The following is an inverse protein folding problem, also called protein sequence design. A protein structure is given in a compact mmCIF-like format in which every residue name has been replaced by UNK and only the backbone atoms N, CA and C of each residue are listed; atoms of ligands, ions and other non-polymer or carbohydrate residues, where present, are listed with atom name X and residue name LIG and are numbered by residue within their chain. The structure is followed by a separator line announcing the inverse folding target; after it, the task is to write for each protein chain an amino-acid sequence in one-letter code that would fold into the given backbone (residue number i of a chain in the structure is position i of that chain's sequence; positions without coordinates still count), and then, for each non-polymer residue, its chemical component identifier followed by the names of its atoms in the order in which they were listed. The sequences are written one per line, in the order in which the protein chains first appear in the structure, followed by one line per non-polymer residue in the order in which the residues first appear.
data_IF_705511210889
#
_entry.id   IF_705511210889
#
_cell.length_a   1.000
_cell.length_b   1.000
_cell.length_c   1.000
_cell.angle_alpha   90.00
_cell.angle_beta   90.00
_cell.angle_gamma   90.00
#
_symmetry.space_group_name_H-M   'P 1'
#
loop_
_entity.id
_entity.type
_entity.pdbx_description
1 polymer ?
#
# COMPACT_ATOMS: atom_id res chain seq x y z
N UNK A 1 -12.51 22.21 7.01
CA UNK A 1 -11.84 20.94 6.90
C UNK A 1 -11.68 19.50 6.92
N UNK A 2 -12.92 18.84 6.85
CA UNK A 2 -13.17 17.64 6.65
C UNK A 2 -13.36 17.44 5.43
N UNK A 3 -13.78 17.77 4.47
CA UNK A 3 -14.45 18.16 3.68
C UNK A 3 -13.29 18.24 2.36
N UNK A 4 -12.43 19.42 2.61
CA UNK A 4 -11.36 19.57 2.22
C UNK A 4 -10.36 18.30 2.46
N UNK A 5 -9.67 17.70 3.40
CA UNK A 5 -9.45 16.01 3.43
C UNK A 5 -9.80 14.84 2.21
N UNK A 6 -11.32 14.79 2.55
CA UNK A 6 -12.24 13.91 1.90
C UNK A 6 -12.05 14.20 0.11
N UNK A 7 -12.25 15.82 -0.12
CA UNK A 7 -11.81 15.76 -1.47
C UNK A 7 -10.14 15.56 -1.81
N UNK A 8 -9.15 15.80 -1.03
CA UNK A 8 -7.67 16.03 -1.47
C UNK A 8 -7.81 14.57 -1.57
N UNK A 9 -7.83 13.91 -0.49
CA UNK A 9 -7.73 12.10 -0.70
C UNK A 9 -8.34 11.64 -2.16
N UNK A 10 -9.55 11.84 -2.57
CA UNK A 10 -10.09 11.52 -3.81
C UNK A 10 -9.18 12.10 -4.90
N UNK A 11 -8.51 13.61 -4.93
CA UNK A 11 -7.91 14.09 -5.86
C UNK A 11 -6.33 12.96 -5.74
N UNK A 12 -5.97 12.85 -5.39
CA UNK A 12 -4.63 11.88 -4.81
C UNK A 12 -5.05 10.69 -5.50
N UNK A 13 -5.77 10.08 -5.45
CA UNK A 13 -6.29 8.61 -5.77
C UNK A 13 -6.80 8.83 -6.95
N UNK A 14 -7.56 9.62 -7.92
CA UNK A 14 -7.86 9.99 -9.10
C UNK A 14 -6.76 10.42 -10.11
N UNK A 15 -5.45 11.87 -9.85
CA UNK A 15 -4.26 12.15 -10.01
C UNK A 15 -3.48 11.15 -9.97
N UNK A 16 -3.25 10.93 -9.43
CA UNK A 16 -1.82 9.32 -9.13
C UNK A 16 -2.66 8.17 -9.34
N UNK A 17 -3.67 7.63 -9.83
CA UNK A 17 -4.29 6.44 -10.58
C UNK A 17 -4.54 6.89 -12.00
N UNK A 18 -4.37 7.70 -12.57
CA UNK A 18 -4.32 7.96 -14.00
C UNK A 18 -2.62 8.62 -14.46
N UNK A 19 -1.83 9.08 -13.05
CA UNK A 19 -0.61 9.30 -13.56
C UNK A 19 0.35 7.53 -14.17
N UNK A 20 -0.27 7.15 -12.54
CA UNK A 20 -0.04 5.51 -13.01
C UNK A 20 -0.59 4.36 -13.88
N UNK A 21 -1.83 4.97 -14.44
CA UNK A 21 -2.37 4.17 -15.36
C UNK A 21 -1.16 4.19 -16.94
N UNK A 22 -0.70 5.43 -17.31
CA UNK A 22 0.32 5.75 -18.34
C UNK A 22 1.61 5.28 -18.18
N UNK A 23 2.12 4.97 -16.81
CA UNK A 23 3.33 4.68 -16.20
C UNK A 23 3.31 3.11 -15.71
N UNK A 24 2.44 2.60 -15.27
CA UNK A 24 3.16 1.41 -14.78
C UNK A 24 1.87 0.44 -15.24
N UNK A 25 0.95 0.74 -16.10
CA UNK A 25 0.00 0.06 -16.40
C UNK A 25 -0.96 -0.07 -15.94
N UNK A 26 -2.38 -0.59 -16.01
CA UNK A 26 -3.55 -1.10 -15.79
C UNK A 26 -3.70 -2.15 -14.67
N UNK A 27 -2.90 -3.55 -15.14
CA UNK A 27 -2.90 -4.69 -13.60
C UNK A 27 -2.66 -3.86 -12.57
N UNK A 28 -1.04 -3.23 -12.82
CA UNK A 28 -0.75 -2.51 -11.27
C UNK A 28 -1.33 -1.32 -10.74
N UNK A 29 -2.03 -0.70 -11.80
CA UNK A 29 -2.98 0.60 -11.25
C UNK A 29 -3.66 -0.06 -10.58
N UNK A 30 -4.91 -1.39 -10.94
CA UNK A 30 -5.42 -1.60 -10.39
C UNK A 30 -5.23 -2.64 -8.89
N UNK A 31 -3.98 -3.16 -8.52
CA UNK A 31 -3.34 -3.25 -7.29
C UNK A 31 -3.46 -2.12 -6.19
N UNK A 32 -2.97 -1.43 -7.20
CA UNK A 32 -1.92 -0.20 -6.26
C UNK A 32 -3.17 0.68 -5.96
N UNK A 33 -4.00 1.09 -7.06
CA UNK A 33 -5.22 2.07 -6.90
C UNK A 33 -6.71 1.63 -6.18
N UNK A 34 -6.43 0.53 -6.58
CA UNK A 34 -7.42 -0.62 -5.61
C UNK A 34 -7.18 -0.77 -4.02
N UNK A 35 -6.63 -0.94 -3.82
CA UNK A 35 -5.83 -0.30 -2.26
C UNK A 35 -6.09 0.70 -1.72
N UNK A 36 -5.49 2.15 -2.76
CA UNK A 36 -5.78 3.01 -2.26
C UNK A 36 -7.45 3.56 -1.91
N UNK A 37 -8.57 2.89 -2.92
CA UNK A 37 -9.95 3.24 -2.97
C UNK A 37 -10.67 2.02 -1.26
N UNK A 38 -10.09 1.23 -1.17
CA UNK A 38 -10.51 0.70 -0.08
C UNK A 38 -9.73 0.72 1.62
N UNK A 39 -8.23 1.77 1.26
CA UNK A 39 -8.02 2.06 1.94
C UNK A 39 -8.49 3.62 2.82
N UNK A 40 -9.07 4.26 1.84
CA UNK A 40 -9.60 5.19 1.94
C UNK A 40 -10.92 5.67 2.40
N UNK A 41 -11.78 4.30 2.19
CA UNK A 41 -13.20 3.67 2.78
C UNK A 41 -12.88 3.46 4.20
N UNK A 42 -11.72 2.28 4.58
CA UNK A 42 -11.50 2.23 5.87
C UNK A 42 -10.90 3.47 6.53
N UNK A 43 -10.20 4.54 5.98
CA UNK A 43 -10.01 5.60 7.13
C UNK A 43 -11.29 6.71 7.11
N UNK A 44 -12.44 6.48 6.41
CA UNK A 44 -13.68 6.85 6.57
C UNK A 44 -14.52 6.18 7.34
N UNK A 45 -14.28 5.20 7.52
CA UNK A 45 -14.79 4.50 8.33
C UNK A 45 -14.34 4.46 10.09
N UNK A 46 -12.94 4.53 9.99
CA UNK A 46 -12.51 3.96 11.61
C UNK A 46 -11.43 5.20 12.00
N UNK A 47 -10.75 6.19 11.16
CA UNK A 47 -10.28 7.38 12.04
C UNK A 47 -10.31 8.41 10.91
N UNK A 48 -11.01 8.20 10.12
CA UNK A 48 -10.81 10.11 9.53
C UNK A 48 -11.69 11.06 10.25
N UNK A 49 -12.90 11.10 11.59
CA UNK A 49 -13.29 12.23 12.36
C UNK A 49 -12.50 11.99 13.24
N UNK A 50 -12.06 10.99 14.02
CA UNK A 50 -10.66 10.72 15.29
C UNK A 50 -9.34 9.66 14.37
N UNK A 51 -8.48 11.07 14.25
CA UNK A 51 -7.12 10.09 14.16
C UNK A 51 -6.79 9.14 14.79
N UNK A 52 -6.10 8.16 14.59
CA UNK A 52 -5.59 7.37 15.30
C UNK A 52 -4.18 7.96 16.04
N UNK A 53 -4.44 7.86 18.01
CA UNK A 53 -3.02 7.80 18.48
C UNK A 53 -1.93 7.61 18.15
N UNK A 54 -0.68 7.93 17.98
CA UNK A 54 0.28 7.79 17.53
C UNK A 54 0.95 6.20 17.93
N UNK A 55 0.74 6.21 19.24
CA UNK A 55 1.24 5.19 20.05
C UNK A 55 0.76 3.96 19.87
N UNK A 56 -0.45 4.24 18.57
CA UNK A 56 -1.24 2.56 18.62
C UNK A 56 -0.16 2.56 16.74
N UNK A 57 -0.66 3.55 15.66
CA UNK A 57 -0.53 3.31 14.51
C UNK A 57 0.76 3.27 13.79
N UNK A 58 2.00 4.30 14.61
CA UNK A 58 3.37 4.68 13.87
C UNK A 58 3.77 3.62 14.20
N UNK A 59 3.94 2.71 15.28
CA UNK A 59 5.30 1.86 15.03
C UNK A 59 4.81 0.41 14.06
N UNK A 60 3.76 -0.36 13.93
CA UNK A 60 2.96 -1.07 12.70
C UNK A 60 3.48 -0.04 11.40
N UNK A 61 3.09 0.91 11.42
CA UNK A 61 3.50 1.53 10.24
C UNK A 61 4.44 1.74 9.71
N UNK A 62 5.81 2.21 10.72
CA UNK A 62 7.40 2.11 9.83
C UNK A 62 7.77 0.88 9.94
N UNK A 63 7.24 -0.38 10.62
CA UNK A 63 7.64 -1.64 10.51
C UNK A 63 7.41 -2.26 9.21
N UNK A 64 5.68 -1.88 8.72
CA UNK A 64 5.30 -2.38 7.41
C UNK A 64 6.23 -1.48 6.21
N UNK A 65 6.56 -0.08 6.51
CA UNK A 65 6.95 0.42 5.93
C UNK A 65 8.74 -0.23 5.39
N UNK A 66 9.39 -0.52 6.38
CA UNK A 66 10.76 -0.70 6.67
C UNK A 66 10.84 -2.41 5.87
N UNK A 67 9.87 -3.44 6.55
CA UNK A 67 9.98 -4.43 5.75
C UNK A 67 9.94 -4.49 4.17
N UNK A 68 8.57 -3.64 3.95
CA UNK A 68 8.59 -3.32 2.20
C UNK A 68 9.41 -3.05 1.70
N UNK A 69 10.26 -1.55 2.11
CA UNK A 69 11.66 -1.39 1.51
C UNK A 69 12.70 -2.75 1.06
N UNK A 70 12.56 -3.77 2.25
CA UNK A 70 13.52 -4.91 1.84
C UNK A 70 12.91 -5.87 1.01
N UNK A 71 11.42 -5.92 0.73
CA UNK A 71 10.62 -6.58 -0.54
C UNK A 71 11.17 -6.02 -1.69
N UNK A 72 11.03 -4.11 -1.74
CA UNK A 72 11.35 -3.57 -2.93
C UNK A 72 12.75 -4.29 -3.12
N UNK A 73 13.74 -4.11 -2.49
CA UNK A 73 15.38 -4.42 -2.79
C UNK A 73 14.94 -5.89 -3.35
N UNK A 74 14.27 -6.68 -3.22
CA UNK A 74 14.41 -7.77 -3.63
C UNK A 74 13.66 -7.62 -5.63
N UNK A 75 12.39 -7.11 -5.15
CA UNK A 75 12.02 -7.02 -6.64
C UNK A 75 12.96 -5.97 -7.47
N UNK A 76 13.70 -5.01 -6.94
CA UNK A 76 14.92 -4.83 -7.91
C UNK A 76 15.70 -5.72 -8.11
N UNK A 77 16.23 -6.46 -7.76
CA UNK A 77 17.50 -7.50 -7.63
C UNK A 77 16.82 -8.41 -8.64
N UNK A 78 15.70 -8.85 -8.59
CA UNK A 78 15.24 -9.44 -9.71
C UNK A 78 14.49 -9.31 -10.67
N UNK A 79 14.21 -8.00 -10.71
CA UNK A 79 13.60 -7.36 -12.24
C UNK A 79 12.03 -7.65 -12.43
N UNK A 80 11.86 -7.40 -11.47
CA UNK A 80 10.15 -7.32 -10.48
C UNK A 80 9.27 -6.77 -12.31
N UNK A 81 9.82 -5.58 -12.53
CA UNK A 81 9.11 -4.75 -13.63
C UNK A 81 9.19 -5.31 -14.80
N UNK A 82 10.61 -6.05 -15.17
CA UNK A 82 10.31 -7.09 -16.52
C UNK A 82 8.97 -8.36 -16.08
N UNK A 83 9.60 -8.80 -15.19
CA UNK A 83 8.37 -9.89 -14.98
C UNK A 83 6.84 -9.93 -15.06
N UNK A 84 6.74 -8.59 -14.39
CA UNK A 84 5.18 -8.19 -14.34
C UNK A 84 4.78 -7.62 -16.20
N UNK A 85 5.59 -6.67 -16.82
CA UNK A 85 5.57 -6.90 -18.56
C UNK A 85 5.23 -7.98 -19.02
N UNK A 86 6.15 -8.91 -18.76
CA UNK A 86 5.75 -10.04 -19.64
C UNK A 86 4.76 -10.67 -19.49
N UNK A 87 4.28 -11.04 -17.69
CA UNK A 87 2.96 -11.46 -17.49
C UNK A 87 1.74 -10.70 -18.02
N UNK A 88 1.74 -9.55 -18.16
CA UNK A 88 0.79 -8.79 -18.70
C UNK A 88 0.85 -7.82 -19.86
N UNK A 89 1.44 -7.93 -20.42
CA UNK A 89 1.72 -7.42 -21.67
C UNK A 89 1.84 -5.74 -21.52
N UNK A 90 3.29 -5.30 -20.46
CA UNK A 90 2.39 -3.67 -20.62
C UNK A 90 3.98 -3.53 -20.24
N UNK A 91 3.99 -1.81 -20.42
CA UNK A 91 5.54 -1.32 -20.19
C UNK A 91 5.52 -0.58 -19.07
N UNK A 92 6.45 -1.13 -18.46
CA UNK A 92 6.63 -1.25 -16.95
C UNK A 92 8.33 -1.34 -16.54
N UNK A 93 8.51 0.20 -16.61
CA UNK A 93 10.29 -0.54 -16.93
C UNK A 93 10.74 -0.11 -15.81
N UNK A 94 11.82 -0.37 -15.40
CA UNK A 94 12.73 -0.51 -14.16
C UNK A 94 13.27 1.36 -13.83
N UNK A 95 13.18 1.71 -14.69
CA UNK A 95 13.09 3.92 -14.49
C UNK A 95 12.29 3.91 -13.79
N UNK A 96 11.00 3.34 -14.19
CA UNK A 96 9.16 4.08 -13.51
C UNK A 96 8.91 3.31 -12.73
N UNK A 97 9.70 1.92 -12.25
CA UNK A 97 10.07 1.20 -10.42
C UNK A 97 10.40 2.24 -9.79
N UNK A 98 11.92 2.46 -10.35
CA UNK A 98 12.69 3.27 -9.31
C UNK A 98 11.98 4.44 -8.60
N UNK A 99 11.87 5.41 -9.52
CA UNK A 99 10.99 6.91 -9.30
C UNK A 99 9.70 6.51 -9.04
N UNK A 100 8.86 5.63 -9.14
CA UNK A 100 7.72 5.59 -8.21
C UNK A 100 7.67 4.75 -6.69
N UNK A 101 8.61 3.57 -6.61
CA UNK A 101 8.76 2.60 -5.63
C UNK A 101 9.48 2.61 -4.67
N UNK A 102 10.83 2.93 -5.25
CA UNK A 102 11.92 3.49 -4.56
C UNK A 102 12.11 4.42 -4.04
N UNK A 103 11.72 5.29 -4.56
CA UNK A 103 12.09 6.61 -4.25
C UNK A 103 10.52 7.68 -3.95
N UNK A 104 9.99 7.68 -4.65
CA UNK A 104 8.92 8.92 -4.40
C UNK A 104 7.75 8.35 -3.42
N UNK A 105 7.60 6.56 -3.00
CA UNK A 105 6.60 6.15 -2.27
C UNK A 105 7.62 6.46 -1.05
N UNK A 106 9.05 5.91 -0.82
CA UNK A 106 9.24 6.28 0.41
C UNK A 106 9.64 7.04 0.99
N UNK A 107 9.27 8.63 0.14
CA UNK A 107 9.06 9.77 0.16
C UNK A 107 8.27 10.08 1.33
N UNK A 108 6.69 9.40 0.66
CA UNK A 108 5.41 9.84 1.19
C UNK A 108 5.29 8.80 2.55
N UNK A 109 6.12 7.77 2.49
CA UNK A 109 6.65 7.10 3.85
C UNK A 109 6.89 7.72 5.54
N UNK A 110 8.16 8.56 5.13
CA UNK A 110 8.53 9.88 5.82
C UNK A 110 7.39 10.59 6.53
N UNK A 111 7.41 11.14 5.02
CA UNK A 111 6.20 12.72 5.58
C UNK A 111 4.96 12.17 6.40
N UNK A 112 4.10 11.23 6.07
CA UNK A 112 3.43 9.60 6.62
C UNK A 112 3.67 9.67 8.24
N UNK A 113 5.11 9.25 8.57
CA UNK A 113 5.19 8.46 9.90
C UNK A 113 5.31 10.14 10.86
N UNK A 114 5.63 11.26 10.39
CA UNK A 114 6.11 13.04 10.60
C UNK A 114 4.47 13.13 10.98
N UNK A 115 3.74 13.16 9.70
CA UNK A 115 1.97 13.30 10.45
C UNK A 115 1.32 12.71 11.24
N UNK A 116 1.60 11.28 11.42
CA UNK A 116 1.22 10.73 12.28
C UNK A 116 0.94 11.29 13.83
N UNK A 117 2.49 11.65 13.88
CA UNK A 117 2.90 11.84 15.02
C UNK A 117 1.95 13.49 15.56
N UNK A 118 1.64 14.12 14.49
CA UNK A 118 0.47 14.99 14.58
C UNK A 118 -0.68 14.89 14.60
N UNK A 119 -1.54 13.86 14.46
CA UNK A 119 -2.84 13.12 14.67
C UNK A 119 -3.20 13.91 13.34
N UNK A 120 -2.30 13.89 11.92
CA UNK A 120 -3.26 14.35 10.84
C UNK A 120 -3.88 13.27 10.40
N UNK A 121 -4.89 13.66 9.61
CA UNK A 121 -6.19 13.05 8.94
C UNK A 121 -5.48 11.92 7.48
N UNK A 122 -5.08 12.81 6.73
CA UNK A 122 -4.84 12.94 6.04
C UNK A 122 -3.23 11.61 5.89
N UNK A 123 -2.67 11.58 6.68
CA UNK A 123 -1.29 10.87 7.28
C UNK A 123 -2.39 9.29 7.81
N UNK A 124 -3.23 9.88 8.67
CA UNK A 124 -3.77 8.10 8.72
C UNK A 124 -4.53 7.68 7.77
N UNK A 125 -4.89 8.70 6.62
CA UNK A 125 -5.77 7.98 5.20
C UNK A 125 -4.38 7.35 4.10
N UNK A 126 -2.78 7.71 4.10
CA UNK A 126 -1.86 7.03 3.46
C UNK A 126 -1.65 5.83 4.29
N UNK A 127 -1.61 5.71 5.65
CA UNK A 127 -1.38 4.61 6.45
C UNK A 127 -2.22 3.86 6.17
N UNK A 128 -3.62 4.02 6.33
CA UNK A 128 -4.50 2.85 5.49
C UNK A 128 -4.06 2.33 4.10
N UNK A 129 -3.61 3.36 3.15
CA UNK A 129 -3.47 2.48 1.96
C UNK A 129 -1.74 1.95 2.05
N UNK A 130 -1.29 2.41 2.65
CA UNK A 130 0.32 1.30 2.95
C UNK A 130 -0.39 0.37 3.80
N UNK A 131 -1.06 0.17 4.75
CA UNK A 131 -1.84 -1.24 5.70
C UNK A 131 -2.41 -2.35 4.82
N UNK A 132 -3.00 -1.61 3.38
CA UNK A 132 -3.84 -2.61 2.79
C UNK A 132 -2.91 -2.67 1.36
N UNK A 133 -2.37 -1.59 1.33
CA UNK A 133 -1.43 -2.72 -0.78
C UNK A 133 -0.14 -3.35 -0.21
N UNK A 134 0.84 -2.64 0.32
CA UNK A 134 1.97 -3.33 0.81
C UNK A 134 1.59 -4.48 2.20
N UNK A 135 0.36 -4.08 2.85
CA UNK A 135 0.19 -4.49 4.12
C UNK A 135 -0.81 -6.12 3.36
N UNK A 136 -1.72 -5.94 2.69
CA UNK A 136 -2.26 -7.63 2.31
C UNK A 136 -1.75 -7.18 1.06
N UNK A 137 -1.96 -6.37 -0.14
CA UNK A 137 -2.26 -6.75 -1.50
C UNK A 137 -0.98 -7.48 -2.15
N UNK A 138 0.21 -7.72 -1.03
CA UNK A 138 1.07 -8.10 -1.43
C UNK A 138 1.11 -9.99 -1.87
N UNK A 139 0.48 -10.11 -1.21
CA UNK A 139 -0.37 -11.86 -1.21
C UNK A 139 -0.70 -12.24 -3.07
N UNK A 140 -0.62 -10.72 -3.75
CA UNK A 140 -0.68 -11.03 -5.53
C UNK A 140 0.91 -11.66 -6.13
N UNK A 141 1.90 -11.20 -4.86
CA UNK A 141 3.11 -12.32 -5.82
C UNK A 141 2.82 -14.09 -5.47
N UNK A 142 2.12 -14.13 -4.45
CA UNK A 142 1.54 -15.48 -4.75
C UNK A 142 1.36 -15.63 -5.17
N UNK A 143 0.08 -14.97 -5.85
CA UNK A 143 -0.43 -15.36 -7.17
C UNK A 143 0.22 -15.43 -8.82
N UNK A 144 0.99 -14.28 -9.07
CA UNK A 144 1.43 -14.27 -9.94
C UNK A 144 1.78 -15.38 -11.13
N UNK A 145 2.64 -16.42 -10.49
CA UNK A 145 2.99 -17.66 -10.51
C UNK A 145 2.10 -18.66 -11.26
N UNK A 146 0.65 -18.56 -10.18
CA UNK A 146 -0.33 -18.91 -10.65
C UNK A 146 -0.91 -18.65 -12.17
N UNK A 147 -1.09 -17.00 -12.12
CA UNK A 147 -1.19 -16.71 -13.33
C UNK A 147 -0.44 -17.03 -14.83
N UNK A 148 0.99 -17.27 -14.20
CA UNK A 148 1.94 -17.01 -15.42
C UNK A 148 2.14 -18.49 -15.68
N UNK A 149 1.40 -19.95 -14.67
CA UNK A 149 1.85 -21.08 -15.77
C UNK A 149 0.52 -21.15 -16.11
N UNK A 150 -1.08 -20.39 -15.93
CA UNK A 150 -2.24 -20.69 -16.53
C UNK A 150 -1.61 -20.21 -18.37
N UNK A 151 -1.14 -19.11 -18.24
CA UNK A 151 -0.57 -18.18 -19.76
C UNK A 151 0.51 -19.28 -19.96
N UNK A 152 1.06 -20.38 -19.78
CA UNK A 152 2.01 -21.13 -20.24
C UNK A 152 3.35 -20.38 -20.53
N UNK A 153 3.33 -19.44 -19.32
CA UNK A 153 4.62 -19.02 -19.33
C UNK A 153 5.82 -19.33 -18.27
N UNK A 154 5.82 -20.63 -18.08
CA UNK A 154 6.91 -21.56 -16.51
C UNK A 154 7.75 -21.35 -16.91
N UNK A 155 8.61 -21.70 -18.49
CA UNK A 155 9.94 -21.05 -18.88
C UNK A 155 10.54 -20.27 -18.79
N UNK A 156 9.64 -19.12 -18.54
CA UNK A 156 10.28 -17.62 -18.37
C UNK A 156 10.36 -17.30 -16.81
N UNK A 157 9.89 -18.23 -15.75
CA UNK A 157 10.29 -17.70 -14.37
C UNK A 157 10.88 -19.36 -13.52
N UNK A 158 12.22 -19.56 -13.37
CA UNK A 158 11.97 -20.10 -12.10
C UNK A 158 11.87 -19.84 -10.80
N UNK A 159 11.68 -18.59 -10.80
CA UNK A 159 11.39 -17.45 -9.64
C UNK A 159 10.42 -16.33 -9.57
N UNK A 160 9.12 -15.61 -8.78
CA UNK A 160 8.82 -14.56 -9.23
C UNK A 160 9.26 -13.57 -8.48
N UNK A 161 9.65 -12.55 -8.56
CA UNK A 161 10.22 -11.52 -7.77
C UNK A 161 9.30 -11.14 -7.00
N UNK A 162 9.88 -11.18 -5.39
CA UNK A 162 8.59 -10.29 -4.38
C UNK A 162 8.38 -11.72 -3.45
N UNK A 163 8.35 -13.25 -3.88
CA UNK A 163 7.69 -14.41 -3.64
C UNK A 163 8.45 -14.72 -2.02
N UNK A 164 10.10 -14.66 -1.82
CA UNK A 164 10.59 -14.83 -0.81
C UNK A 164 10.04 -13.79 0.32
N UNK A 165 9.87 -12.58 0.24
CA UNK A 165 9.65 -11.34 1.28
C UNK A 165 8.07 -10.32 1.17
N UNK A 166 6.87 -11.15 0.47
CA UNK A 166 6.04 -10.29 0.80
C UNK A 166 5.35 -10.53 1.79
N UNK A 167 5.53 -11.79 2.64
CA UNK A 167 5.22 -11.39 3.61
C UNK A 167 5.53 -10.11 4.83
N UNK A 168 7.09 -9.82 4.71
CA UNK A 168 7.33 -9.09 5.43
C UNK A 168 6.64 -7.69 5.44
N UNK A 169 6.01 -7.25 4.88
CA UNK A 169 5.73 -5.85 4.95
C UNK A 169 3.78 -6.07 5.52
N UNK A 170 3.86 -7.02 5.11
CA UNK A 170 2.01 -8.02 5.44
C UNK A 170 1.63 -8.21 6.41
N UNK A 171 2.69 -9.01 7.41
CA UNK A 171 2.36 -9.58 8.80
C UNK A 171 2.30 -7.97 9.76
N UNK A 172 2.89 -6.89 9.78
CA UNK A 172 3.24 -5.80 10.79
C UNK A 172 1.70 -5.15 9.96
N UNK A 173 1.63 -5.32 8.55
CA UNK A 173 0.52 -4.58 8.08
C UNK A 173 -1.29 -4.70 8.31
N UNK A 174 -1.28 -5.95 8.13
CA UNK A 174 -2.25 -6.47 8.96
C UNK A 174 -2.49 -6.30 10.50
N UNK A 175 -1.12 -6.72 10.95
CA UNK A 175 -1.00 -5.91 12.78
C UNK A 175 -1.98 -4.31 12.59
N UNK A 176 -1.59 -3.72 12.10
CA UNK A 176 -1.63 -2.18 12.00
C UNK A 176 -2.75 -1.55 11.60
N UNK A 177 -3.63 -2.65 10.85
CA UNK A 177 -5.54 -2.79 10.63
C UNK A 177 -6.02 -3.20 12.16
N UNK A 178 -5.61 -4.50 12.48
CA UNK A 178 -6.09 -4.77 13.79
C UNK A 178 -6.52 -3.45 14.78
N UNK A 179 -4.56 -3.43 15.20
CA UNK A 179 -4.76 -2.27 16.06
C UNK A 179 -5.85 -0.74 16.07
N UNK A 180 -5.71 -0.31 14.70
CA UNK A 180 -6.24 0.42 14.67
C UNK A 180 -8.03 0.55 14.73
N UNK A 181 -8.38 -0.43 14.19
CA UNK A 181 -9.79 -0.88 14.24
C UNK A 181 -10.47 -0.98 15.53
N UNK A 182 -9.16 -1.76 16.13
CA UNK A 182 -9.70 -2.17 18.14
C UNK A 182 -9.88 -0.78 18.47
N UNK A 183 -8.77 0.17 18.23
CA UNK A 183 -8.70 1.43 19.30
C UNK A 183 -10.30 2.07 18.26
N UNK A 184 -10.34 2.84 17.24
CA UNK A 184 -12.02 2.61 16.83
C UNK A 184 -12.65 2.46 17.43
N UNK A 185 -13.06 0.92 17.87
CA UNK A 185 -14.01 0.80 18.30
C UNK A 185 -14.32 0.72 19.66
N UNK A 186 -13.14 0.81 20.55
CA UNK A 186 -13.18 1.24 21.83
C UNK A 186 -13.51 2.65 22.53
N UNK A 187 -13.04 3.52 21.48
CA UNK A 187 -13.05 4.94 21.53
C UNK A 187 -15.02 5.17 21.06
N UNK A 188 -15.59 4.11 20.21
CA UNK A 188 -17.09 4.51 19.71
C UNK A 188 -17.58 3.82 20.77
N UNK A 189 -17.58 2.76 21.31
CA UNK A 189 -18.20 2.66 22.76
C UNK A 189 -17.84 3.40 23.61
N UNK A 190 -16.74 3.89 24.30
CA UNK A 190 -16.91 4.96 25.22
C UNK A 190 -17.71 6.35 25.20
N UNK A 191 -18.21 6.51 23.63
CA UNK A 191 -18.88 7.47 24.03
C UNK A 191 -20.25 7.58 23.47
N UNK A 192 -20.77 6.21 23.65
CA UNK A 192 -22.09 5.78 23.54
C UNK A 192 -22.42 5.48 24.80
N UNK A 193 -21.77 5.49 25.89
CA UNK A 193 -21.84 4.82 27.29
C UNK A 193 -21.81 6.01 28.32
N UNK A 194 -21.88 7.58 28.23
CA UNK A 194 -21.99 8.57 28.74
C UNK A 194 -22.46 9.45 27.84
#
# INVERSE_FOLDING_TARGET
MRIFYAGLAIFLIIGLGYMGANAIGWPVLLIVGGSGLIGWVCWLKFSFTRPTPSEIILVPFLLTCGFLMLHIVEEYTMNFPLAISQLFHVHFTMATFIYIFMLAGPAIYFFTAAGLNYHNPLANFIAWFIFIGPGVAEITHAIFPLIAWAKGLTDHYAYFPGLYTFYLPMIPGIYGIVRVVKSSRTTQNAGNNG
#
